data_IF_479522740513
#
_entry.id   IF_479522740513
#
_cell.length_a   1.000
_cell.length_b   1.000
_cell.length_c   1.000
_cell.angle_alpha   90.00
_cell.angle_beta   90.00
_cell.angle_gamma   90.00
#
_symmetry.space_group_name_H-M   'P 1'
#
loop_
_entity.id
_entity.type
_entity.pdbx_description
1 polymer ?
#
# COMPACT_ATOMS: atom_id res chain seq x y z
N UNK A 1 8.73 9.58 -6.61
CA UNK A 1 7.69 8.78 -6.61
C UNK A 1 6.55 10.08 -6.01
N UNK A 2 5.23 9.91 -6.76
CA UNK A 2 4.47 10.62 -6.23
C UNK A 2 3.67 9.49 -4.87
N UNK A 3 2.74 10.38 -4.48
CA UNK A 3 1.64 9.77 -3.07
C UNK A 3 0.56 9.96 -3.86
N UNK A 4 0.21 11.00 -3.89
CA UNK A 4 -1.35 11.44 -4.69
C UNK A 4 -1.42 12.89 -5.28
N UNK A 5 -2.43 13.01 -5.24
CA UNK A 5 -2.89 14.28 -6.11
C UNK A 5 -3.53 15.51 -5.14
N UNK A 6 -3.39 16.97 -5.05
CA UNK A 6 -4.36 17.94 -4.41
C UNK A 6 -5.42 18.21 -5.54
N UNK A 7 -5.86 17.69 -6.23
CA UNK A 7 -6.96 18.16 -6.80
C UNK A 7 -8.01 17.88 -5.62
N UNK A 8 -9.12 18.42 -6.46
CA UNK A 8 -10.58 18.70 -5.85
C UNK A 8 -10.82 16.84 -5.33
N UNK A 9 -11.68 16.46 -4.85
CA UNK A 9 -12.03 15.16 -4.59
C UNK A 9 -12.86 14.50 -5.88
N UNK A 10 -13.69 15.66 -6.35
CA UNK A 10 -14.79 15.23 -7.35
C UNK A 10 -13.78 14.57 -8.20
N UNK A 11 -12.95 15.72 -9.13
CA UNK A 11 -12.32 15.30 -9.98
C UNK A 11 -11.30 14.42 -10.17
N UNK A 12 -10.45 14.21 -8.83
CA UNK A 12 -9.63 13.33 -8.75
C UNK A 12 -10.22 11.59 -8.80
N UNK A 13 -11.66 11.72 -8.88
CA UNK A 13 -12.81 10.59 -8.75
C UNK A 13 -12.59 10.13 -9.85
N UNK A 14 -12.69 11.25 -11.23
CA UNK A 14 -12.93 10.82 -12.64
C UNK A 14 -11.53 10.21 -12.99
N UNK A 15 -10.16 10.22 -12.62
CA UNK A 15 -9.20 9.68 -13.41
C UNK A 15 -9.91 8.15 -13.56
N UNK A 16 -10.15 7.86 -12.79
CA UNK A 16 -10.42 6.42 -12.76
C UNK A 16 -11.49 5.58 -13.91
N UNK A 17 -12.39 6.87 -14.78
CA UNK A 17 -13.14 6.67 -15.87
C UNK A 17 -14.24 6.16 -15.90
N UNK A 18 -14.67 4.80 -16.44
CA UNK A 18 -15.18 3.82 -16.24
C UNK A 18 -15.29 3.14 -14.88
N UNK A 19 -14.36 3.09 -14.42
CA UNK A 19 -14.48 2.47 -12.86
C UNK A 19 -14.49 3.40 -11.94
N UNK A 20 -14.85 4.69 -12.10
CA UNK A 20 -15.34 5.00 -11.31
C UNK A 20 -16.14 4.79 -9.88
N UNK A 21 -16.97 4.43 -10.67
CA UNK A 21 -18.62 4.19 -9.63
C UNK A 21 -18.00 2.82 -8.95
N UNK A 22 -17.93 1.73 -9.05
CA UNK A 22 -17.02 0.38 -8.94
C UNK A 22 -15.60 0.95 -7.45
N UNK A 23 -14.93 1.88 -7.43
CA UNK A 23 -13.93 1.90 -6.68
C UNK A 23 -14.26 3.18 -5.89
N UNK A 24 -15.76 3.88 -5.85
CA UNK A 24 -15.93 5.11 -5.37
C UNK A 24 -16.01 4.90 -3.57
N UNK A 25 -16.87 3.85 -3.25
CA UNK A 25 -16.80 3.32 -1.55
C UNK A 25 -15.61 3.23 -1.41
N UNK A 26 -14.91 2.26 -1.99
CA UNK A 26 -13.14 2.31 -1.36
C UNK A 26 -12.48 3.79 -1.58
N UNK A 27 -12.44 4.98 -2.34
CA UNK A 27 -11.87 5.81 -2.27
C UNK A 27 -12.51 6.73 -1.09
N UNK A 28 -13.92 6.51 -1.05
CA UNK A 28 -14.38 7.14 0.30
C UNK A 28 -13.89 7.01 1.42
N UNK A 29 -13.48 5.80 1.40
CA UNK A 29 -12.62 5.35 2.77
C UNK A 29 -11.29 5.73 3.62
N UNK A 30 -10.94 5.95 1.86
CA UNK A 30 -9.06 6.83 2.03
C UNK A 30 -9.01 7.62 1.11
N UNK A 31 -9.48 8.93 1.14
CA UNK A 31 -9.59 9.69 0.35
C UNK A 31 -8.06 10.00 0.27
N UNK A 32 -7.55 11.36 -0.91
CA UNK A 32 -5.99 12.10 -0.95
C UNK A 32 -5.91 12.70 -0.15
N UNK A 33 -6.82 13.44 0.85
CA UNK A 33 -5.79 14.00 1.90
C UNK A 33 -5.84 13.39 3.27
N UNK A 34 -6.40 11.95 3.73
CA UNK A 34 -6.47 11.21 4.51
C UNK A 34 -5.64 10.73 4.47
N UNK A 35 -5.13 9.97 3.04
CA UNK A 35 -3.86 9.26 2.50
C UNK A 35 -2.77 10.50 2.89
N UNK A 36 -2.40 11.81 2.56
CA UNK A 36 -1.46 12.48 3.19
C UNK A 36 -1.42 12.87 4.73
N UNK A 37 -2.72 12.51 5.31
CA UNK A 37 -2.22 12.62 6.72
C UNK A 37 -1.74 10.92 7.58
N UNK A 38 -2.16 9.86 6.82
CA UNK A 38 -1.18 8.63 7.11
C UNK A 38 -0.08 8.78 6.88
N UNK A 39 0.52 9.45 5.74
CA UNK A 39 1.96 9.78 5.10
C UNK A 39 2.76 10.61 6.38
N UNK A 40 1.55 11.81 6.95
CA UNK A 40 2.36 12.44 7.91
C UNK A 40 2.26 11.96 9.25
N UNK A 41 1.46 11.15 9.53
CA UNK A 41 1.38 9.99 11.02
C UNK A 41 2.14 9.00 10.99
N UNK A 42 3.46 8.84 9.44
CA UNK A 42 4.64 8.13 9.77
C UNK A 42 5.96 8.99 9.86
N UNK A 43 5.51 9.96 10.11
CA UNK A 43 6.59 11.17 10.05
C UNK A 43 7.57 12.05 8.89
N UNK A 44 6.66 11.41 7.92
CA UNK A 44 7.57 11.84 6.54
C UNK A 44 6.22 13.30 5.91
N UNK A 45 7.11 14.67 5.78
CA UNK A 45 7.14 15.69 5.66
C UNK A 45 6.40 15.47 3.89
N UNK A 46 5.52 15.66 3.44
CA UNK A 46 5.05 15.90 2.04
C UNK A 46 4.71 17.66 1.48
N UNK A 47 5.52 18.01 0.14
CA UNK A 47 4.51 19.01 -0.33
C UNK A 47 4.28 18.89 -1.72
N UNK A 48 3.58 19.68 -2.51
CA UNK A 48 2.56 19.51 -3.95
C UNK A 48 3.40 20.16 -4.69
N UNK A 49 3.97 19.50 -5.71
CA UNK A 49 4.71 19.87 -6.79
C UNK A 49 3.63 20.85 -8.00
N UNK A 50 4.43 21.28 -8.80
CA UNK A 50 3.79 22.61 -9.98
C UNK A 50 2.74 21.93 -10.85
N UNK A 51 2.63 20.67 -10.70
CA UNK A 51 1.74 19.66 -11.51
C UNK A 51 0.41 19.12 -10.53
N UNK A 52 0.41 19.09 -9.16
CA UNK A 52 -0.37 19.25 -8.60
C UNK A 52 -0.29 17.81 -7.72
N UNK A 53 0.79 17.30 -8.43
CA UNK A 53 1.45 16.01 -7.65
C UNK A 53 1.43 16.22 -6.42
N UNK A 54 1.42 15.58 -4.86
CA UNK A 54 2.22 15.35 -3.30
C UNK A 54 3.56 13.98 -3.64
N UNK A 55 4.44 15.14 -3.19
CA UNK A 55 5.46 14.17 -3.02
C UNK A 55 6.10 14.12 -1.53
N UNK A 56 7.01 13.12 -0.93
CA UNK A 56 7.76 12.85 -0.18
C UNK A 56 8.56 14.03 -0.29
N UNK A 57 9.14 15.17 0.59
CA UNK A 57 9.48 16.15 1.21
C UNK A 57 11.16 16.00 0.34
N UNK A 58 11.25 14.79 1.14
CA UNK A 58 12.79 14.05 0.18
C UNK A 58 12.97 13.48 -1.08
N UNK A 59 12.02 13.41 -1.75
CA UNK A 59 11.55 12.62 -3.16
C UNK A 59 11.95 11.74 -2.92
N UNK A 60 12.38 10.99 -1.89
CA UNK A 60 12.75 9.35 -1.40
C UNK A 60 11.70 8.50 -1.24
N UNK A 61 11.53 7.31 -1.76
CA UNK A 61 10.54 6.06 -1.60
C UNK A 61 10.71 5.59 -0.32
N UNK A 62 12.32 5.39 0.18
CA UNK A 62 12.97 4.48 1.45
C UNK A 62 12.69 4.72 2.51
N UNK A 63 12.59 6.42 2.97
CA UNK A 63 12.55 6.70 3.99
C UNK A 63 11.26 6.50 4.50
N UNK A 64 9.81 6.37 3.65
CA UNK A 64 8.57 6.25 3.69
C UNK A 64 8.15 4.59 4.23
N UNK A 65 8.84 3.87 3.41
CA UNK A 65 8.68 2.35 3.24
C UNK A 65 9.25 2.11 4.70
N UNK A 66 10.24 2.59 5.02
CA UNK A 66 11.29 2.10 6.45
C UNK A 66 10.21 2.28 7.48
N UNK A 67 9.90 3.69 7.07
CA UNK A 67 8.90 4.12 8.35
C UNK A 67 7.36 2.91 8.50
N UNK A 68 6.98 2.92 7.59
CA UNK A 68 5.28 2.01 7.27
C UNK A 68 5.86 0.63 7.99
N UNK A 69 6.92 -0.33 7.31
CA UNK A 69 7.69 -1.39 7.61
C UNK A 69 7.86 -1.28 9.16
N UNK A 70 8.19 -0.54 9.64
CA UNK A 70 8.29 -0.44 11.07
C UNK A 70 7.42 -0.26 12.37
N UNK A 71 6.37 0.45 11.42
CA UNK A 71 4.93 0.31 12.21
C UNK A 71 4.20 -0.87 11.91
N UNK A 72 4.62 -1.56 11.11
CA UNK A 72 3.92 -2.87 10.84
C UNK A 72 4.21 -3.74 11.71
N UNK A 73 5.52 -4.01 11.72
CA UNK A 73 5.80 -5.01 13.02
C UNK A 73 6.54 -4.64 14.55
N UNK A 74 5.85 -3.10 14.72
CA UNK A 74 5.17 -2.52 16.18
C UNK A 74 4.17 -2.96 16.32
N UNK A 75 3.17 -3.02 15.23
CA UNK A 75 1.85 -3.99 15.23
C UNK A 75 1.87 -5.66 15.08
N UNK A 76 3.04 -6.26 15.02
CA UNK A 76 2.63 -7.79 15.52
C UNK A 76 2.35 -8.15 13.17
N UNK A 77 3.28 -7.49 12.37
CA UNK A 77 2.84 -8.01 11.11
C UNK A 77 4.67 -8.96 10.83
N UNK A 78 4.70 -9.69 10.59
CA UNK A 78 5.88 -10.32 9.85
C UNK A 78 5.95 -10.42 8.83
N UNK A 79 7.21 -10.12 8.45
CA UNK A 79 7.04 -10.44 6.74
C UNK A 79 8.56 -10.99 6.56
N UNK A 80 7.75 -12.05 5.80
CA UNK A 80 8.45 -13.12 5.11
C UNK A 80 9.25 -12.82 3.78
N UNK A 81 10.29 -12.58 3.32
CA UNK A 81 10.97 -11.98 2.57
C UNK A 81 11.70 -13.09 1.82
N UNK A 82 11.67 -13.20 0.37
CA UNK A 82 12.34 -14.16 -0.32
C UNK A 82 11.52 -15.68 -0.86
N UNK A 83 10.52 -15.11 0.06
CA UNK A 83 9.20 -16.41 -0.49
C UNK A 83 8.41 -16.12 -1.31
N UNK A 84 8.72 -17.37 -2.23
CA UNK A 84 7.94 -16.84 -3.99
C UNK A 84 6.30 -17.63 -3.90
N UNK A 85 5.72 -16.79 -3.68
CA UNK A 85 4.49 -17.78 -4.12
C UNK A 85 3.94 -18.69 -5.45
N UNK A 86 3.61 -19.85 -4.75
CA UNK A 86 3.31 -20.73 -5.92
C UNK A 86 2.20 -21.29 -6.38
N UNK A 87 1.22 -20.78 -5.79
CA UNK A 87 -0.16 -21.18 -5.93
C UNK A 87 -1.12 -21.13 -4.14
N UNK A 88 -2.12 -22.04 -4.93
CA UNK A 88 -2.77 -22.90 -3.56
C UNK A 88 -2.16 -24.36 -4.04
N UNK A 89 -2.43 -25.14 -3.10
CA UNK A 89 -1.81 -26.84 -2.93
C UNK A 89 -3.36 -27.41 -2.95
N UNK A 90 -3.42 -29.08 -3.00
CA UNK A 90 -5.08 -29.45 -3.35
C UNK A 90 -5.62 -29.30 -2.15
N UNK A 91 -5.39 -28.81 -0.57
CA UNK A 91 -6.38 -28.95 0.32
C UNK A 91 -6.27 -27.32 1.03
N UNK A 92 -6.36 -26.35 -0.43
CA UNK A 92 -6.47 -25.02 -0.31
C UNK A 92 -5.40 -24.22 0.71
N UNK A 93 -3.81 -24.70 1.28
CA UNK A 93 -3.18 -24.05 1.81
C UNK A 93 -1.93 -23.54 0.68
N UNK A 94 -1.62 -22.62 1.34
CA UNK A 94 -0.67 -21.57 0.49
C UNK A 94 0.69 -22.45 0.46
N UNK A 95 1.25 -22.27 -1.47
CA UNK A 95 2.47 -22.88 -1.35
C UNK A 95 3.67 -21.49 -1.54
N UNK A 96 4.86 -22.02 -1.13
CA UNK A 96 6.37 -20.92 -1.38
C UNK A 96 7.63 -21.88 -1.56
N UNK A 97 7.95 -21.21 -2.65
CA UNK A 97 9.30 -21.71 -2.70
C UNK A 97 10.28 -20.20 -1.56
N UNK A 98 11.22 -21.13 -0.72
CA UNK A 98 12.08 -20.65 -0.24
C UNK A 98 13.45 -20.95 -0.20
N UNK A 99 14.47 -19.66 0.00
CA UNK A 99 15.63 -20.32 0.89
C UNK A 99 16.30 -21.41 1.09
N UNK A 100 15.19 -22.19 2.19
CA UNK A 100 15.21 -23.41 2.89
C UNK A 100 14.55 -24.55 2.24
N UNK A 101 13.91 -24.39 1.27
CA UNK A 101 13.20 -25.57 0.56
C UNK A 101 11.67 -25.29 0.26
N UNK A 102 10.65 -25.76 -0.64
CA UNK A 102 9.27 -25.90 -0.30
C UNK A 102 8.70 -25.78 1.26
N UNK A 103 7.70 -24.78 1.31
CA UNK A 103 7.15 -24.05 2.21
C UNK A 103 5.39 -24.06 1.69
N UNK A 104 4.57 -24.71 2.92
CA UNK A 104 3.20 -24.61 2.93
C UNK A 104 2.72 -24.12 4.20
N UNK A 105 1.62 -23.17 3.99
CA UNK A 105 0.91 -22.47 4.94
C UNK A 105 -0.64 -22.44 4.83
N UNK A 106 -1.11 -22.87 6.16
CA UNK A 106 -2.48 -22.60 6.09
C UNK A 106 -2.93 -21.74 6.91
N UNK A 107 -3.46 -20.53 6.64
CA UNK A 107 -3.78 -19.54 7.08
C UNK A 107 -5.33 -19.39 7.27
N UNK A 108 -5.60 -18.94 8.17
CA UNK A 108 -7.30 -18.73 8.72
C UNK A 108 -7.70 -17.57 7.56
N UNK A 109 -7.14 -17.08 7.15
CA UNK A 109 -7.79 -16.22 6.11
C UNK A 109 -6.81 -15.51 5.41
N UNK A 110 -6.75 -15.40 4.14
CA UNK A 110 -6.00 -14.40 2.83
C UNK A 110 -6.55 -13.55 2.37
N UNK A 111 -5.94 -12.23 2.10
CA UNK A 111 -6.45 -11.36 1.48
C UNK A 111 -5.60 -10.54 0.21
#
# INVERSE_FOLDING_TARGET
MNITHSEDYSRFCTRYAERQNNLQTTLNLLPPDQLCEWVHGLGIETFVGTSGRVFPKEMKAAPLLRAWLHRLRGKGVRMHVRHRWLGWGANGQLQFETPNGPFEFSPTATV
#
